data_IF_064758225897
#
_entry.id   IF_064758225897
#
_cell.length_a   1.000
_cell.length_b   1.000
_cell.length_c   1.000
_cell.angle_alpha   90.00
_cell.angle_beta   90.00
_cell.angle_gamma   90.00
#
_symmetry.space_group_name_H-M   'P 1'
#
loop_
_entity.id
_entity.type
_entity.pdbx_description
1 polymer ?
#
# COMPACT_ATOMS: atom_id res chain seq x y z
N UNK A 1 12.84 -5.43 0.64
CA UNK A 1 12.82 -4.30 1.58
C UNK A 1 11.63 -3.78 1.85
N UNK A 2 10.31 -4.14 2.88
CA UNK A 2 9.19 -3.64 2.46
C UNK A 2 8.68 -3.15 3.93
N UNK A 3 7.84 -2.21 3.78
CA UNK A 3 6.96 -1.43 5.47
C UNK A 3 6.20 -2.77 5.11
N UNK A 4 5.88 -2.71 7.01
CA UNK A 4 4.94 -3.37 7.23
C UNK A 4 3.57 -3.03 8.46
N UNK A 5 2.70 -3.09 7.86
CA UNK A 5 1.28 -2.41 8.75
C UNK A 5 0.73 -3.68 9.71
N UNK A 6 1.65 -3.35 10.92
CA UNK A 6 1.73 -4.30 12.08
C UNK A 6 0.17 -4.48 12.44
N UNK A 7 -0.16 -3.06 13.07
CA UNK A 7 -1.76 -2.66 13.30
C UNK A 7 -2.23 -1.21 13.25
N UNK A 8 -3.83 -1.68 12.99
CA UNK A 8 -4.32 -0.52 12.87
C UNK A 8 -5.48 -0.48 13.60
N UNK A 9 -5.94 0.48 14.27
CA UNK A 9 -7.40 -0.18 15.38
C UNK A 9 -8.19 1.67 15.42
N UNK A 10 -9.37 1.89 15.52
CA UNK A 10 -10.23 2.26 15.64
C UNK A 10 -11.20 2.44 17.01
N UNK A 11 -11.32 3.06 17.56
CA UNK A 11 -12.18 3.26 18.54
C UNK A 11 -13.99 3.00 18.38
N UNK A 12 -14.18 1.82 19.02
CA UNK A 12 -15.60 1.38 18.14
C UNK A 12 -16.85 2.41 18.15
N UNK A 13 -17.30 3.60 18.16
CA UNK A 13 -17.77 4.45 18.18
C UNK A 13 -17.36 5.44 17.12
N UNK A 14 -16.19 5.89 16.83
CA UNK A 14 -15.54 6.13 15.30
C UNK A 14 -15.15 5.64 14.56
N UNK A 15 -15.66 4.09 14.03
CA UNK A 15 -15.58 3.40 12.75
C UNK A 15 -16.57 3.80 11.93
N UNK A 16 -16.22 3.64 10.78
CA UNK A 16 -17.29 3.89 9.74
C UNK A 16 -16.81 5.69 9.22
N UNK A 17 -15.99 6.27 10.61
CA UNK A 17 -16.38 7.83 10.12
C UNK A 17 -14.39 8.27 9.55
N UNK A 18 -14.21 7.51 8.82
CA UNK A 18 -12.17 7.71 8.46
C UNK A 18 -11.37 7.57 9.26
N UNK A 19 -10.89 7.55 10.36
CA UNK A 19 -9.86 7.26 10.80
C UNK A 19 -9.07 6.25 10.99
N UNK A 20 -9.44 5.23 10.51
CA UNK A 20 -8.51 3.86 10.33
C UNK A 20 -7.93 4.34 8.80
N UNK A 21 -8.84 4.71 7.73
CA UNK A 21 -8.25 5.09 6.44
C UNK A 21 -6.89 6.26 6.34
N UNK A 22 -7.02 7.12 7.34
CA UNK A 22 -6.10 8.08 7.24
C UNK A 22 -4.93 7.41 7.68
N UNK A 23 -4.68 7.09 8.51
CA UNK A 23 -3.66 6.25 9.06
C UNK A 23 -2.99 5.50 8.16
N UNK A 24 -4.29 4.13 7.50
CA UNK A 24 -3.27 3.27 6.66
C UNK A 24 -2.44 4.55 5.60
N UNK A 25 -3.32 5.44 4.58
CA UNK A 25 -2.86 6.23 4.24
C UNK A 25 -1.81 7.25 3.98
N UNK A 26 -1.57 7.85 5.43
CA UNK A 26 -0.25 7.84 6.21
C UNK A 26 0.90 7.03 6.11
N UNK A 27 0.70 5.68 6.46
CA UNK A 27 1.51 4.42 6.53
C UNK A 27 2.20 4.49 5.28
N UNK A 28 0.95 4.33 4.08
CA UNK A 28 1.44 4.04 2.65
C UNK A 28 2.05 4.70 2.10
N UNK A 29 1.96 6.39 2.53
CA UNK A 29 2.32 7.15 1.82
C UNK A 29 4.13 7.64 2.04
N UNK A 30 4.52 6.57 3.33
CA UNK A 30 5.74 6.68 3.99
C UNK A 30 6.51 5.67 2.95
N UNK A 31 5.77 4.24 2.48
CA UNK A 31 5.98 3.36 2.15
C UNK A 31 6.39 3.59 0.55
N UNK A 32 5.59 4.85 -0.18
CA UNK A 32 5.68 4.95 -1.40
C UNK A 32 6.99 6.09 -1.10
N UNK A 33 6.90 6.82 -0.33
CA UNK A 33 8.12 7.80 -0.09
C UNK A 33 9.44 6.71 -0.51
N UNK A 34 9.32 6.01 0.83
CA UNK A 34 10.83 4.86 0.67
C UNK A 34 10.37 4.35 -0.86
N UNK A 35 9.82 4.43 -1.45
CA UNK A 35 10.12 3.74 -3.45
C UNK A 35 10.11 1.67 -2.73
N UNK A 36 9.47 1.22 -1.61
CA UNK A 36 9.22 -0.35 -0.92
C UNK A 36 7.65 -0.43 -0.87
N UNK A 37 7.50 -2.08 -0.92
CA UNK A 37 6.04 -2.26 -0.75
C UNK A 37 5.85 -2.24 0.60
N UNK A 38 4.24 -1.78 0.49
CA UNK A 38 3.81 -2.51 2.29
C UNK A 38 2.86 -3.80 2.11
N UNK A 39 3.52 -4.51 3.49
CA UNK A 39 2.62 -5.94 3.99
C UNK A 39 1.82 -5.49 4.59
N UNK A 40 0.89 -6.31 4.74
CA UNK A 40 0.28 -6.87 6.08
C UNK A 40 -0.57 -8.37 6.21
N UNK A 41 -1.00 -8.00 7.37
CA UNK A 41 -1.82 -9.71 7.08
C UNK A 41 -3.11 -9.16 7.56
N UNK A 42 -4.27 -10.06 7.73
CA UNK A 42 -5.66 -10.33 8.07
C UNK A 42 -6.37 -11.28 7.72
N UNK A 43 -7.49 -11.71 9.28
CA UNK A 43 -8.07 -12.70 9.23
C UNK A 43 -9.54 -13.01 8.15
N UNK A 44 -10.14 -11.46 8.05
CA UNK A 44 -11.35 -11.49 7.89
C UNK A 44 -12.07 -10.82 6.42
N UNK A 45 -13.14 -11.48 6.08
CA UNK A 45 -13.52 -11.15 4.10
C UNK A 45 -13.80 -9.64 4.59
N UNK A 46 -13.96 -9.11 5.31
CA UNK A 46 -14.38 -7.69 5.82
C UNK A 46 -13.22 -6.46 5.41
N UNK A 47 -12.50 -6.82 6.05
CA UNK A 47 -10.75 -6.44 6.06
C UNK A 47 -10.11 -6.65 4.35
N UNK A 48 -10.30 -8.05 4.26
CA UNK A 48 -9.65 -8.45 3.01
C UNK A 48 -10.59 -6.81 2.01
N UNK A 49 -11.49 -7.20 1.96
CA UNK A 49 -12.29 -5.59 0.91
C UNK A 49 -11.94 -4.38 1.17
N UNK A 50 -11.51 -4.37 2.30
CA UNK A 50 -11.38 -3.01 2.85
C UNK A 50 -9.69 -2.52 2.74
N UNK A 51 -9.02 -3.42 2.18
CA UNK A 51 -7.68 -3.31 1.78
C UNK A 51 -7.68 -3.05 0.51
N UNK A 52 -7.76 -4.58 0.22
CA UNK A 52 -8.38 -4.18 -1.38
C UNK A 52 -8.70 -3.21 -2.01
N UNK A 53 -9.59 -2.04 -1.80
CA UNK A 53 -10.09 -1.17 -2.16
C UNK A 53 -8.47 0.14 -1.96
N UNK A 54 -7.95 -0.41 -1.25
CA UNK A 54 -6.68 0.50 -0.84
C UNK A 54 -5.33 0.41 -2.12
N UNK A 55 -5.82 -0.72 -2.80
CA UNK A 55 -4.57 -1.20 -3.82
C UNK A 55 -3.81 -2.62 -2.62
N UNK A 56 -4.39 -3.11 -1.99
CA UNK A 56 -3.90 -4.25 -1.46
C UNK A 56 -4.16 -4.95 -2.74
N UNK A 57 -3.20 -6.13 -2.58
CA UNK A 57 -3.52 -7.78 -3.49
C UNK A 57 -3.34 -8.48 -2.79
N UNK A 58 -3.79 -9.59 -2.86
CA UNK A 58 -3.65 -10.88 -1.83
C UNK A 58 -2.46 -11.44 -2.52
N UNK A 59 -1.78 -11.91 -1.46
CA UNK A 59 -0.40 -12.68 -2.04
C UNK A 59 -0.19 -14.60 -1.72
N UNK A 60 -1.24 -14.43 -0.80
CA UNK A 60 -1.28 -15.73 0.57
C UNK A 60 -1.94 -16.23 1.20
N UNK A 61 -2.24 -17.28 1.40
CA UNK A 61 -2.71 -17.40 3.00
C UNK A 61 -2.04 -18.66 3.75
N UNK A 62 -2.49 -18.52 5.38
CA UNK A 62 -1.35 -19.59 5.97
C UNK A 62 -2.52 -20.00 7.12
N UNK A 63 -2.78 -21.03 7.37
CA UNK A 63 -3.28 -21.73 8.91
C UNK A 63 -2.38 -21.28 10.03
N UNK A 64 -3.33 -20.61 10.99
CA UNK A 64 -2.66 -20.20 11.92
C UNK A 64 -3.57 -20.69 13.27
N UNK A 65 -3.26 -22.18 13.95
CA UNK A 65 -4.21 -22.86 14.73
C UNK A 65 -5.61 -22.84 14.22
N UNK A 66 -6.04 -23.20 13.21
CA UNK A 66 -7.38 -22.68 12.88
C UNK A 66 -7.66 -21.68 12.40
N UNK A 67 -7.00 -20.35 12.17
CA UNK A 67 -7.43 -19.06 11.63
C UNK A 67 -6.53 -19.02 10.51
N UNK A 68 -7.80 -18.69 9.25
CA UNK A 68 -6.96 -18.33 7.67
C UNK A 68 -6.12 -16.90 8.40
N UNK A 69 -5.06 -16.72 8.27
CA UNK A 69 -4.30 -15.56 7.82
C UNK A 69 -4.19 -15.11 6.36
N UNK A 70 -4.48 -13.79 5.75
CA UNK A 70 -4.41 -13.75 4.54
C UNK A 70 -2.93 -12.59 4.25
N UNK A 71 -1.97 -13.02 4.22
CA UNK A 71 -1.00 -12.09 3.49
C UNK A 71 -1.44 -11.02 2.01
N UNK A 72 -1.05 -9.86 2.06
CA UNK A 72 -1.85 -8.65 1.44
C UNK A 72 -0.42 -7.86 1.33
N UNK A 73 -0.37 -7.49 0.00
CA UNK A 73 0.64 -6.54 -0.27
C UNK A 73 0.43 -5.53 -1.25
N UNK A 74 0.76 -4.00 -1.16
CA UNK A 74 0.81 -3.09 -1.77
C UNK A 74 1.76 -2.37 -2.59
N UNK A 75 1.82 -2.53 -3.62
CA UNK A 75 3.44 -2.02 -4.46
C UNK A 75 3.37 0.04 -4.35
N UNK A 76 4.70 0.30 -4.44
CA UNK A 76 4.68 1.59 -3.76
C UNK A 76 4.37 2.48 -5.29
N UNK A 77 3.26 3.60 -4.86
CA UNK A 77 2.42 4.44 -6.05
C UNK A 77 4.14 5.41 -5.83
N UNK A 78 4.63 5.13 -6.66
CA UNK A 78 5.82 5.98 -6.94
C UNK A 78 5.50 7.37 -8.05
N UNK A 79 5.50 8.98 -7.67
CA UNK A 79 4.95 9.46 -8.61
C UNK A 79 5.38 9.70 -10.23
N UNK A 80 4.96 9.54 -11.34
CA UNK A 80 5.44 9.37 -12.30
C UNK A 80 6.22 10.91 -12.05
N UNK A 81 7.95 10.50 -12.29
CA UNK A 81 8.36 11.88 -12.64
C UNK A 81 8.62 12.08 -13.89
N UNK A 82 8.37 13.15 -14.15
CA UNK A 82 7.59 13.49 -15.92
C UNK A 82 9.46 13.08 -16.43
N UNK A 83 9.31 11.97 -17.29
CA UNK A 83 10.77 12.05 -17.85
C UNK A 83 11.41 13.07 -18.36
N UNK A 84 12.72 13.10 -18.33
CA UNK A 84 13.36 14.17 -19.30
C UNK A 84 13.51 14.00 -20.55
N UNK A 85 12.32 14.82 -21.03
CA UNK A 85 12.25 14.47 -23.03
C UNK A 85 14.25 14.70 -23.27
N UNK A 86 14.10 13.80 -23.84
CA UNK A 86 15.82 13.89 -24.53
C UNK A 86 15.61 15.17 -25.70
N UNK A 87 15.83 16.56 -25.45
CA UNK A 87 16.24 17.45 -26.20
C UNK A 87 17.00 16.53 -27.25
N UNK A 88 16.35 17.09 -28.54
CA UNK A 88 16.80 17.06 -29.82
C UNK A 88 18.33 17.80 -29.70
N UNK A 89 19.08 17.65 -30.06
CA UNK A 89 20.63 18.57 -30.24
C UNK A 89 20.34 18.47 -31.84
N UNK A 90 19.80 20.39 -32.10
CA UNK A 90 20.43 20.77 -33.55
C UNK A 90 21.64 20.61 -33.81
N UNK A 91 22.45 20.16 -34.97
CA UNK A 91 23.58 19.71 -35.15
C UNK A 91 23.34 20.71 -36.26
N UNK A 92 23.90 22.64 -35.72
CA UNK A 92 24.14 23.31 -36.83
C UNK A 92 25.48 23.52 -36.50
N UNK A 93 27.01 22.94 -37.11
CA UNK A 93 28.08 23.48 -37.50
C UNK A 93 28.34 23.39 -38.73
N UNK A 94 28.03 24.63 -40.11
CA UNK A 94 29.42 25.15 -40.81
C UNK A 94 29.68 23.84 -41.66
#
# INVERSE_FOLDING_TARGET
MHWYLLSVGTRAERRGQGPGSALIEAGTSRANAAGVPCYLETATQANIDFYSKRGFEVIGQADLRGHTLTGMVRKPRVPLTASPGFGSAREDTA
#
